data_IF_533261622380
#
_entry.id   IF_533261622380
#
_cell.length_a   1.000
_cell.length_b   1.000
_cell.length_c   1.000
_cell.angle_alpha   90.00
_cell.angle_beta   90.00
_cell.angle_gamma   90.00
#
_symmetry.space_group_name_H-M   'P 1'
#
loop_
_entity.id
_entity.type
_entity.pdbx_description
1 polymer ?
#
# COMPACT_ATOMS: atom_id res chain seq x y z
N UNK A 1 -7.49 -22.05 -14.08
CA UNK A 1 -8.03 -21.07 -13.72
C UNK A 1 -8.70 -21.62 -11.96
N UNK A 2 -9.07 -20.52 -11.38
CA UNK A 2 -10.06 -20.67 -10.07
C UNK A 2 -11.52 -19.98 -10.35
N UNK A 3 -12.11 -20.31 -11.22
CA UNK A 3 -13.29 -19.87 -11.29
C UNK A 3 -14.49 -19.60 -10.52
N UNK A 4 -15.93 -18.82 -10.03
CA UNK A 4 -16.32 -18.59 -8.64
C UNK A 4 -17.21 -19.79 -8.42
N UNK A 5 -17.49 -20.83 -9.34
CA UNK A 5 -18.11 -22.42 -9.35
C UNK A 5 -17.41 -23.08 -8.31
N UNK A 6 -15.68 -23.07 -8.20
CA UNK A 6 -15.12 -23.80 -7.45
C UNK A 6 -14.57 -23.13 -6.10
N UNK A 7 -15.37 -21.99 -5.77
CA UNK A 7 -15.64 -21.51 -4.32
C UNK A 7 -16.88 -21.05 -4.07
N UNK A 8 -17.63 -21.68 -4.46
CA UNK A 8 -18.85 -21.38 -4.36
C UNK A 8 -19.65 -23.04 -3.83
N UNK A 9 -19.21 -24.22 -4.36
CA UNK A 9 -19.40 -25.65 -4.09
C UNK A 9 -18.43 -26.09 -2.62
N UNK A 10 -17.15 -24.81 -2.64
CA UNK A 10 -16.53 -25.20 -1.33
C UNK A 10 -16.71 -24.98 0.12
N UNK A 11 -17.91 -23.98 -0.25
CA UNK A 11 -18.42 -23.49 1.05
C UNK A 11 -20.02 -23.74 1.27
N UNK A 12 -20.50 -24.29 0.45
CA UNK A 12 -21.92 -24.70 0.40
C UNK A 12 -21.98 -25.74 1.07
N UNK A 13 -20.74 -26.73 1.02
CA UNK A 13 -20.44 -28.06 1.43
C UNK A 13 -19.77 -28.19 2.77
N UNK A 14 -19.78 -26.72 3.73
CA UNK A 14 -19.45 -26.58 4.72
C UNK A 14 -20.13 -26.30 5.76
N UNK A 15 -19.76 -26.81 6.79
CA UNK A 15 -20.64 -26.17 8.36
C UNK A 15 -20.34 -24.76 8.67
N UNK A 16 -21.56 -23.82 9.37
CA UNK A 16 -20.50 -22.43 9.58
C UNK A 16 -19.76 -22.76 10.45
N UNK A 17 -19.57 -23.82 11.15
CA UNK A 17 -18.02 -24.13 12.19
C UNK A 17 -17.31 -23.51 11.73
N UNK A 18 -16.96 -24.60 10.41
CA UNK A 18 -15.77 -24.58 9.78
C UNK A 18 -15.50 -23.46 8.94
N UNK A 19 -15.93 -23.14 8.19
CA UNK A 19 -16.35 -22.07 7.37
C UNK A 19 -15.72 -20.26 8.20
N UNK A 20 -16.07 -20.71 9.63
CA UNK A 20 -15.22 -19.81 10.66
C UNK A 20 -13.98 -19.80 11.19
N UNK A 21 -14.02 -20.76 11.56
CA UNK A 21 -12.35 -21.35 11.47
C UNK A 21 -11.44 -21.27 10.43
N UNK A 22 -11.68 -21.90 9.25
CA UNK A 22 -11.09 -21.40 7.95
C UNK A 22 -10.57 -19.39 7.82
N UNK A 23 -11.93 -19.00 7.96
CA UNK A 23 -12.19 -17.15 7.90
C UNK A 23 -11.06 -17.02 8.52
N UNK A 24 -10.90 -17.48 10.31
CA UNK A 24 -9.68 -17.37 11.13
C UNK A 24 -8.29 -17.59 11.32
N UNK A 25 -8.39 -18.44 10.62
CA UNK A 25 -7.19 -18.89 9.48
C UNK A 25 -6.59 -17.92 8.73
N UNK A 26 -7.56 -17.80 7.63
CA UNK A 26 -7.24 -16.99 6.73
C UNK A 26 -6.64 -15.19 6.74
N UNK A 27 -7.45 -14.91 8.09
CA UNK A 27 -7.34 -13.67 8.52
C UNK A 27 -5.91 -13.49 9.22
N UNK A 28 -5.71 -14.71 10.13
CA UNK A 28 -4.44 -14.37 10.39
C UNK A 28 -2.98 -14.50 9.95
N UNK A 29 -3.18 -15.39 8.57
CA UNK A 29 -2.33 -15.50 7.66
C UNK A 29 -2.25 -14.45 7.21
N UNK A 30 -3.25 -13.95 6.66
CA UNK A 30 -3.41 -12.47 6.06
C UNK A 30 -2.58 -11.09 7.00
N UNK A 31 -3.15 -11.26 8.16
CA UNK A 31 -2.72 -9.91 9.12
C UNK A 31 -1.38 -10.25 9.30
N UNK A 32 -0.55 -11.51 9.48
CA UNK A 32 0.65 -11.73 9.40
C UNK A 32 1.39 -11.58 7.90
N UNK A 33 0.59 -11.75 7.31
CA UNK A 33 1.68 -11.49 5.95
C UNK A 33 1.75 -9.97 5.59
N UNK A 34 1.00 -9.12 5.98
CA UNK A 34 0.68 -7.58 6.36
C UNK A 34 1.38 -7.33 7.22
N UNK A 35 1.72 -7.70 8.60
CA UNK A 35 2.85 -7.54 9.43
C UNK A 35 3.92 -7.21 8.90
N UNK A 36 4.34 -8.52 8.36
CA UNK A 36 5.67 -8.63 7.58
C UNK A 36 6.11 -7.96 6.47
N UNK A 37 4.72 -7.20 5.43
CA UNK A 37 5.44 -6.22 4.66
C UNK A 37 5.72 -4.59 5.86
N UNK A 38 4.81 -4.70 6.29
CA UNK A 38 4.96 -3.02 7.31
C UNK A 38 6.14 -3.17 8.13
N UNK A 39 6.93 -4.19 8.65
CA UNK A 39 8.47 -4.36 9.26
C UNK A 39 9.31 -4.44 7.81
N UNK A 40 8.83 -4.68 6.74
CA UNK A 40 10.52 -4.62 6.13
C UNK A 40 10.11 -3.46 5.37
N UNK A 41 8.81 -2.64 5.61
CA UNK A 41 9.31 -1.13 4.81
C UNK A 41 9.81 -0.22 5.69
N UNK A 42 9.32 -0.88 7.51
CA UNK A 42 10.36 0.07 8.00
C UNK A 42 11.82 -0.40 8.56
N UNK A 43 12.43 -1.55 7.97
CA UNK A 43 13.69 -1.75 8.24
C UNK A 43 14.32 -1.55 6.76
N UNK A 44 13.86 -1.14 5.49
CA UNK A 44 14.33 -0.93 4.39
C UNK A 44 14.20 0.61 4.71
N UNK A 45 13.53 1.23 4.99
CA UNK A 45 13.50 2.60 5.39
C UNK A 45 14.61 3.32 6.61
N UNK A 46 15.29 1.87 7.70
CA UNK A 46 15.87 2.61 8.42
C UNK A 46 17.34 2.30 7.60
N UNK A 47 17.24 1.30 6.69
CA UNK A 47 18.35 1.51 6.02
C UNK A 47 19.07 2.47 5.23
N UNK A 48 17.76 2.78 4.67
CA UNK A 48 18.12 3.55 3.57
C UNK A 48 18.40 5.68 3.76
N UNK A 49 18.17 5.34 5.24
CA UNK A 49 18.22 6.38 6.12
C UNK A 49 19.61 6.51 7.25
N UNK A 50 20.41 5.40 7.12
CA UNK A 50 21.58 5.02 7.62
C UNK A 50 22.97 5.78 6.63
N UNK A 51 23.60 6.69 7.42
CA UNK A 51 24.94 7.64 7.00
C UNK A 51 25.74 6.44 6.80
N UNK A 52 26.36 6.96 5.89
CA UNK A 52 27.75 5.66 5.28
C UNK A 52 28.70 7.12 5.09
N UNK A 53 29.81 6.15 4.80
CA UNK A 53 31.17 7.00 4.54
C UNK A 53 31.57 6.61 3.34
N UNK A 54 31.73 7.14 2.09
CA UNK A 54 31.97 6.48 0.63
C UNK A 54 32.88 7.73 0.54
N UNK A 55 34.42 7.41 0.16
CA UNK A 55 35.35 8.59 -0.13
C UNK A 55 34.74 9.12 -1.80
N UNK A 56 34.44 8.52 -2.61
CA UNK A 56 33.90 9.59 -3.61
C UNK A 56 32.54 10.02 -3.36
N UNK A 57 32.04 9.92 -2.49
CA UNK A 57 30.14 10.41 -2.50
C UNK A 57 30.42 11.31 -1.80
N UNK A 58 30.63 11.37 -0.86
CA UNK A 58 30.52 12.18 0.58
C UNK A 58 30.77 13.57 0.79
N UNK A 59 32.17 13.93 -0.27
CA UNK A 59 32.20 14.74 -0.60
C UNK A 59 31.67 15.79 -1.86
N UNK A 60 31.25 15.14 -2.61
CA UNK A 60 30.32 15.74 -3.39
C UNK A 60 28.48 15.74 -2.72
N UNK A 61 28.17 15.13 -2.33
CA UNK A 61 26.99 15.26 -1.26
C UNK A 61 26.75 16.41 -0.63
N UNK A 62 28.18 16.61 0.39
CA UNK A 62 28.44 17.47 1.12
C UNK A 62 28.24 18.77 0.90
N UNK A 63 29.18 18.97 -0.63
CA UNK A 63 29.14 20.16 -1.27
C UNK A 63 27.54 20.84 -1.80
N UNK A 64 26.66 20.12 -1.94
CA UNK A 64 25.05 19.91 -2.38
C UNK A 64 24.46 20.31 -1.15
N UNK A 65 24.74 19.75 0.32
CA UNK A 65 24.03 19.90 1.00
C UNK A 65 23.09 19.29 1.43
N UNK A 66 23.36 17.70 1.03
CA UNK A 66 22.81 16.50 1.19
C UNK A 66 23.68 15.43 2.25
N UNK A 67 22.99 14.65 2.62
CA UNK A 67 23.92 13.99 3.52
C UNK A 67 24.21 12.72 2.65
N UNK A 68 25.50 11.62 3.17
CA UNK A 68 25.66 10.82 2.77
C UNK A 68 25.18 9.41 3.33
N UNK A 69 23.88 9.23 2.97
CA UNK A 69 23.27 8.43 3.68
C UNK A 69 23.24 7.05 2.33
N UNK A 70 22.78 5.81 2.45
CA UNK A 70 22.24 4.54 1.66
C UNK A 70 21.45 5.22 0.33
N UNK A 71 20.76 5.92 1.10
CA UNK A 71 19.65 6.30 0.13
C UNK A 71 20.30 7.21 -1.14
N UNK A 72 21.47 8.27 -0.34
CA UNK A 72 21.70 9.15 -1.38
C UNK A 72 22.71 8.68 -2.10
N UNK A 73 23.51 7.76 -1.61
CA UNK A 73 24.40 6.88 -2.40
C UNK A 73 23.91 5.69 -3.90
N UNK A 74 22.30 5.45 -3.21
CA UNK A 74 21.88 4.86 -4.41
C UNK A 74 21.36 5.42 -5.47
N UNK A 75 21.00 6.75 -5.30
CA UNK A 75 20.58 8.01 -5.70
C UNK A 75 21.52 8.25 -6.79
N UNK A 76 22.92 7.99 -6.59
CA UNK A 76 24.23 8.84 -7.44
C UNK A 76 24.60 7.27 -8.19
N UNK A 77 24.30 6.38 -7.47
CA UNK A 77 24.92 5.17 -8.64
C UNK A 77 23.67 5.35 -9.44
N UNK A 78 22.47 5.27 -9.76
CA UNK A 78 21.62 5.05 -10.50
C UNK A 78 21.75 6.63 -11.83
N UNK A 79 22.24 7.73 -10.99
CA UNK A 79 22.59 8.54 -11.86
C UNK A 79 23.90 8.12 -12.60
N UNK A 80 24.77 7.61 -12.09
CA UNK A 80 26.00 7.29 -12.78
C UNK A 80 26.12 6.51 -13.92
N UNK A 81 25.41 5.18 -13.34
CA UNK A 81 24.53 3.86 -14.46
C UNK A 81 24.03 4.89 -15.98
N UNK A 82 23.09 5.52 -15.53
CA UNK A 82 22.31 6.72 -16.62
C UNK A 82 23.14 7.29 -17.70
N UNK A 83 24.20 8.19 -16.63
CA UNK A 83 25.57 8.73 -17.65
C UNK A 83 26.02 7.38 -18.18
N UNK A 84 26.41 6.29 -18.41
CA UNK A 84 27.39 5.46 -18.92
C UNK A 84 26.32 4.30 -19.90
N UNK A 85 25.13 5.14 -20.35
CA UNK A 85 24.16 4.83 -20.91
C UNK A 85 23.38 3.87 -20.35
N UNK A 86 22.83 3.43 -19.26
CA UNK A 86 22.44 2.70 -18.75
C UNK A 86 20.94 2.81 -19.28
N UNK A 87 20.08 2.48 -19.62
CA UNK A 87 18.77 3.12 -20.13
C UNK A 87 17.80 2.95 -18.84
N UNK A 88 17.81 1.66 -18.38
CA UNK A 88 16.96 1.38 -17.08
C UNK A 88 17.30 2.33 -15.93
N UNK A 89 18.33 2.49 -15.54
CA UNK A 89 18.95 3.49 -14.64
C UNK A 89 18.77 5.13 -15.17
N UNK A 90 18.58 5.28 -16.32
CA UNK A 90 17.93 6.55 -16.86
C UNK A 90 16.26 6.77 -16.47
N UNK A 91 15.49 5.64 -17.16
CA UNK A 91 14.32 5.51 -16.82
C UNK A 91 14.26 5.83 -15.03
N UNK A 92 14.85 4.89 -14.44
CA UNK A 92 14.48 5.07 -12.95
C UNK A 92 14.51 6.77 -12.48
N UNK A 93 16.14 7.37 -13.05
CA UNK A 93 16.04 8.86 -12.90
C UNK A 93 14.92 9.80 -13.19
N UNK A 94 14.23 9.26 -14.24
CA UNK A 94 13.60 10.21 -15.21
C UNK A 94 12.37 9.91 -14.37
N UNK A 95 11.66 9.12 -13.90
CA UNK A 95 10.35 8.53 -12.90
C UNK A 95 10.51 9.77 -11.80
N UNK A 96 11.43 9.54 -10.98
CA UNK A 96 11.37 10.38 -9.75
C UNK A 96 12.24 11.62 -9.74
N UNK A 97 12.51 11.87 -10.97
CA UNK A 97 12.33 13.49 -11.08
C UNK A 97 10.83 14.34 -11.74
N UNK A 98 10.05 13.32 -11.79
CA UNK A 98 8.65 13.86 -12.47
C UNK A 98 8.46 13.84 -14.04
N UNK A 99 9.42 13.22 -14.47
CA UNK A 99 9.33 13.13 -16.31
C UNK A 99 8.08 11.96 -16.42
N UNK A 100 8.22 10.55 -15.09
CA UNK A 100 7.04 9.70 -15.22
C UNK A 100 5.99 10.72 -15.36
N UNK A 101 5.09 11.72 -16.29
CA UNK A 101 3.78 11.70 -16.35
C UNK A 101 3.00 10.77 -16.87
N UNK A 102 2.49 10.23 -15.13
CA UNK A 102 1.05 9.92 -15.68
C UNK A 102 0.15 10.74 -16.20
N UNK A 103 -0.18 10.80 -17.85
CA UNK A 103 -0.59 12.16 -18.42
C UNK A 103 -2.04 11.74 -17.93
N UNK A 104 -2.88 13.09 -18.21
CA UNK A 104 -3.78 13.15 -18.22
C UNK A 104 -4.96 11.94 -19.28
N UNK A 105 -4.15 11.74 -20.27
CA UNK A 105 -4.27 10.60 -20.80
C UNK A 105 -4.83 9.37 -19.99
N UNK A 106 -3.32 8.87 -19.34
CA UNK A 106 -3.34 7.64 -18.80
C UNK A 106 -4.80 7.76 -17.56
N UNK A 107 -4.82 8.53 -17.03
CA UNK A 107 -6.20 8.52 -15.70
C UNK A 107 -7.10 8.45 -16.48
N UNK A 108 -7.36 9.43 -18.07
CA UNK A 108 -8.90 9.41 -18.72
C UNK A 108 -9.25 7.95 -19.10
N UNK A 109 -8.30 7.21 -19.43
CA UNK A 109 -7.62 5.81 -19.95
C UNK A 109 -7.86 4.66 -18.66
N UNK A 110 -7.88 5.15 -17.65
CA UNK A 110 -8.02 4.04 -16.35
C UNK A 110 -9.34 4.02 -16.03
N UNK A 111 -9.52 5.68 -16.35
CA UNK A 111 -11.16 6.13 -15.60
C UNK A 111 -12.28 5.71 -16.62
N UNK A 112 -12.22 5.24 -17.75
CA UNK A 112 -12.92 4.53 -18.70
C UNK A 112 -12.80 3.33 -18.58
N UNK A 113 -11.70 2.73 -18.24
CA UNK A 113 -11.38 1.44 -18.24
C UNK A 113 -12.14 0.06 -17.03
N UNK A 114 -12.27 1.77 -15.91
CA UNK A 114 -13.11 1.31 -14.68
C UNK A 114 -14.68 1.56 -14.98
N UNK A 115 -15.25 2.57 -15.41
CA UNK A 115 -16.39 2.99 -16.08
C UNK A 115 -16.84 1.65 -17.03
N UNK A 116 -16.03 1.35 -18.11
CA UNK A 116 -16.46 -0.16 -18.62
C UNK A 116 -16.58 -1.34 -17.67
N UNK A 117 -15.81 -1.95 -17.03
CA UNK A 117 -15.70 -3.38 -15.99
C UNK A 117 -17.12 -2.55 -15.35
N UNK A 118 -16.98 -1.15 -14.50
CA UNK A 118 -18.29 -1.33 -13.42
C UNK A 118 -19.55 -1.38 -14.61
N UNK A 119 -19.86 -0.98 -15.52
CA UNK A 119 -20.95 -1.29 -17.06
C UNK A 119 -21.38 -2.75 -17.08
N UNK A 120 -20.06 -3.08 -17.78
CA UNK A 120 -20.22 -5.05 -17.70
C UNK A 120 -20.62 -5.83 -16.12
N UNK A 121 -20.44 -5.43 -14.81
CA UNK A 121 -20.28 -5.74 -14.17
C UNK A 121 -21.57 -5.56 -13.67
N UNK A 122 -22.35 -4.13 -14.17
CA UNK A 122 -23.91 -3.98 -13.23
C UNK A 122 -24.39 -5.05 -14.41
N UNK A 123 -24.48 -4.75 -15.87
CA UNK A 123 -25.35 -5.67 -17.02
C UNK A 123 -25.12 -7.14 -16.73
N UNK A 124 -24.20 -7.55 -16.46
CA UNK A 124 -24.30 -9.02 -15.81
C UNK A 124 -24.91 -9.00 -14.37
N UNK A 125 -25.23 -8.32 -13.35
CA UNK A 125 -25.56 -8.03 -12.25
C UNK A 125 -26.99 -8.01 -13.01
N UNK A 126 -27.80 -7.23 -13.58
CA UNK A 126 -29.26 -7.17 -14.05
C UNK A 126 -29.81 -8.24 -15.16
N UNK A 127 -28.72 -9.11 -15.58
CA UNK A 127 -28.90 -9.87 -16.46
C UNK A 127 -28.82 -11.21 -15.95
N UNK A 128 -28.31 -11.76 -14.46
CA UNK A 128 -28.92 -13.18 -13.78
C UNK A 128 -29.48 -12.94 -12.42
N UNK A 129 -30.74 -11.79 -12.82
CA UNK A 129 -31.82 -12.42 -12.04
C UNK A 129 -31.66 -11.88 -10.64
N UNK A 130 -30.99 -11.69 -10.31
CA UNK A 130 -31.11 -11.17 -8.52
C UNK A 130 -31.49 -10.55 -8.24
N UNK A 131 -33.07 -10.41 -8.26
CA UNK A 131 -33.64 -9.32 -7.11
C UNK A 131 -33.50 -9.71 -6.10
N UNK A 132 -33.32 -8.45 -5.06
CA UNK A 132 -33.92 -7.91 -4.01
C UNK A 132 -33.97 -9.26 -2.87
N UNK A 133 -32.34 -9.14 -2.78
CA UNK A 133 -32.55 -9.73 -0.98
C UNK A 133 -31.29 -8.99 -0.33
N UNK A 134 -32.39 -7.92 0.16
CA UNK A 134 -31.87 -7.70 1.51
C UNK A 134 -30.16 -7.71 1.87
N UNK A 135 -29.57 -6.20 2.29
CA UNK A 135 -29.09 -5.39 3.15
C UNK A 135 -29.26 -5.86 4.88
N UNK A 136 -28.77 -7.74 4.54
CA UNK A 136 -28.89 -7.96 5.72
C UNK A 136 -26.98 -7.85 6.25
N UNK A 137 -26.72 -6.33 6.36
CA UNK A 137 -25.55 -5.43 6.69
C UNK A 137 -25.84 -6.20 8.39
N UNK A 138 -24.72 -7.62 8.74
CA UNK A 138 -24.25 -7.84 10.26
C UNK A 138 -24.11 -6.44 10.99
N UNK A 139 -25.14 -5.56 11.85
CA UNK A 139 -25.07 -4.83 12.89
C UNK A 139 -23.70 -5.67 13.70
N UNK A 140 -22.62 -5.25 13.80
CA UNK A 140 -21.19 -5.34 14.47
C UNK A 140 -21.71 -5.40 15.78
N UNK A 141 -22.66 -5.75 16.67
CA UNK A 141 -22.86 -5.68 18.06
C UNK A 141 -20.92 -5.95 18.95
N UNK A 142 -20.86 -4.72 18.92
CA UNK A 142 -19.61 -4.55 19.89
C UNK A 142 -19.36 -4.75 21.41
N UNK A 143 -19.63 -5.97 21.42
CA UNK A 143 -19.66 -6.52 22.75
C UNK A 143 -18.94 -6.90 23.54
N UNK A 144 -17.20 -5.91 23.20
CA UNK A 144 -16.71 -5.19 23.98
C UNK A 144 -16.94 -4.90 25.12
N UNK A 145 -16.77 -5.26 26.61
CA UNK A 145 -16.64 -4.19 27.62
C UNK A 145 -16.14 -2.86 27.22
N UNK A 146 -16.42 -1.71 27.81
CA UNK A 146 -16.14 -0.64 27.49
C UNK A 146 -14.83 -0.75 28.65
N UNK A 147 -13.38 -0.93 28.03
CA UNK A 147 -12.60 -0.36 28.52
C UNK A 147 -12.65 1.28 28.95
N UNK A 148 -13.08 1.53 30.05
CA UNK A 148 -12.52 2.84 30.30
C UNK A 148 -11.14 3.04 30.14
N UNK A 149 -10.65 3.75 29.21
CA UNK A 149 -9.09 3.79 28.93
C UNK A 149 -9.38 5.39 29.62
N UNK A 150 -8.36 5.70 30.12
CA UNK A 150 -8.57 7.35 30.90
C UNK A 150 -7.93 7.92 29.65
N UNK A 151 -9.19 9.20 29.75
CA UNK A 151 -9.04 10.34 29.45
C UNK A 151 -7.72 11.03 29.19
N UNK A 152 -6.85 10.58 28.09
CA UNK A 152 -6.06 11.86 27.81
C UNK A 152 -6.51 12.45 27.07
N UNK A 153 -6.69 13.61 27.43
CA UNK A 153 -7.30 14.56 27.13
C UNK A 153 -6.63 15.54 26.20
N UNK A 154 -7.31 16.13 24.87
CA UNK A 154 -6.47 16.99 24.16
C UNK A 154 -6.31 18.41 24.62
N UNK A 155 -5.10 18.37 24.94
CA UNK A 155 -3.83 19.61 25.43
C UNK A 155 -3.07 19.93 24.43
N UNK A 156 -4.14 20.53 23.52
CA UNK A 156 -3.34 21.87 22.63
C UNK A 156 -3.53 23.23 23.16
N UNK A 157 -2.36 23.40 24.04
CA UNK A 157 -2.15 24.54 24.18
C UNK A 157 -0.70 25.41 24.13
N UNK A 158 -0.74 25.86 23.06
CA UNK A 158 -0.03 27.16 23.00
C UNK A 158 1.76 27.47 23.75
N UNK A 159 1.90 27.73 22.28
CA UNK A 159 3.07 28.37 22.09
C UNK A 159 3.53 29.45 23.37
N UNK A 160 4.89 29.09 23.78
CA UNK A 160 5.83 30.27 24.71
C UNK A 160 7.14 30.25 24.03
N UNK A 161 7.32 31.80 23.22
CA UNK A 161 8.89 32.06 23.17
C UNK A 161 9.42 32.28 24.50
N UNK A 162 10.85 32.06 24.22
CA UNK A 162 11.61 32.76 25.21
C UNK A 162 12.24 31.55 26.21
N UNK A 163 13.95 31.33 25.26
CA UNK A 163 15.43 31.30 25.87
C UNK A 163 16.01 30.87 25.28
#
# INVERSE_FOLDING_TARGET
>A
MAGYENIRDANDNRTPEERRELAKIAGQASGKARRRKADFRKTLNLLLTAEIDNEEWKPVLESLGVECTLESALLMAQIKEAMAGNTKAAYFVAQYAGQNAQTAADDAEQKRRTERMAADTEKIRRSSGHGEHEDEGVEIINDAPEETGPDIGDHNSEVSADI
#
